data_IF_851669792199
#
_entry.id   IF_851669792199
#
_cell.length_a   1.000
_cell.length_b   1.000
_cell.length_c   1.000
_cell.angle_alpha   90.00
_cell.angle_beta   90.00
_cell.angle_gamma   90.00
#
_symmetry.space_group_name_H-M   'P 1'
#
loop_
_entity.id
_entity.type
_entity.pdbx_description
1 polymer ?
#
# COMPACT_ATOMS: atom_id res chain seq x y z
N UNK A 1 -17.48 77.65 34.68
CA UNK A 1 -18.81 77.77 33.52
C UNK A 1 -18.19 76.00 32.96
N UNK A 2 -19.33 75.05 33.13
CA UNK A 2 -19.37 74.06 32.43
C UNK A 2 -19.46 74.01 30.80
N UNK A 3 -18.66 73.09 30.22
CA UNK A 3 -19.26 72.09 29.11
C UNK A 3 -18.20 71.83 28.26
N UNK A 4 -18.13 70.55 28.60
CA UNK A 4 -17.53 68.98 26.98
C UNK A 4 -16.96 69.66 25.94
N UNK A 5 -15.68 68.66 25.92
CA UNK A 5 -15.41 68.64 24.41
C UNK A 5 -15.78 67.27 24.38
N UNK A 6 -16.34 67.13 23.44
CA UNK A 6 -16.86 65.80 22.93
C UNK A 6 -15.91 65.17 22.17
N UNK A 7 -15.16 63.88 22.63
CA UNK A 7 -14.72 62.84 22.27
C UNK A 7 -15.27 62.29 20.40
N UNK A 8 -14.91 62.43 19.44
CA UNK A 8 -14.72 62.04 18.16
C UNK A 8 -13.82 60.98 18.23
N UNK A 9 -14.31 59.78 17.94
CA UNK A 9 -13.78 58.82 17.69
C UNK A 9 -12.83 58.42 15.89
N UNK A 10 -11.65 58.39 16.48
CA UNK A 10 -11.20 58.10 14.90
C UNK A 10 -11.06 57.04 14.38
N UNK A 11 -12.12 56.78 13.37
CA UNK A 11 -12.62 56.03 12.38
C UNK A 11 -11.14 56.03 11.21
N UNK A 12 -9.97 55.31 11.51
CA UNK A 12 -8.70 54.59 10.52
C UNK A 12 -9.25 53.20 10.31
N UNK A 13 -9.82 53.26 9.43
CA UNK A 13 -9.33 51.24 8.56
C UNK A 13 -8.52 51.49 8.22
N UNK A 14 -7.46 50.61 8.53
CA UNK A 14 -6.57 49.89 8.17
C UNK A 14 -6.71 48.65 7.32
N UNK A 15 -6.71 48.91 6.39
CA UNK A 15 -6.85 47.74 5.79
C UNK A 15 -5.05 47.61 5.71
N UNK A 16 -5.18 46.43 5.98
CA UNK A 16 -3.99 45.37 6.12
C UNK A 16 -3.60 44.36 4.80
N UNK A 17 -3.24 45.24 4.18
CA UNK A 17 -2.25 44.75 3.11
C UNK A 17 -1.57 44.32 3.80
N UNK A 18 -1.22 42.81 4.32
CA UNK A 18 0.19 42.37 4.70
C UNK A 18 0.68 41.41 3.25
N UNK A 19 1.25 42.62 2.12
CA UNK A 19 2.26 41.44 1.74
C UNK A 19 3.91 42.70 2.40
N UNK A 20 4.45 41.31 2.61
CA UNK A 20 6.04 41.83 2.91
C UNK A 20 6.30 40.60 2.10
N UNK A 21 7.37 40.69 1.42
CA UNK A 21 8.28 39.35 1.41
C UNK A 21 9.08 39.27 1.97
N UNK A 22 9.70 37.83 2.65
CA UNK A 22 10.36 37.69 3.26
C UNK A 22 11.03 36.19 2.61
N UNK A 23 12.19 36.08 1.84
CA UNK A 23 12.88 34.53 1.67
C UNK A 23 13.42 33.88 2.38
N UNK A 24 12.12 33.37 3.28
CA UNK A 24 12.26 32.31 4.14
C UNK A 24 11.70 30.98 3.55
N UNK A 25 12.87 30.16 2.52
CA UNK A 25 12.40 28.75 1.84
C UNK A 25 12.46 27.92 3.23
N UNK A 26 11.57 28.32 4.21
CA UNK A 26 11.52 27.02 5.03
C UNK A 26 10.19 26.93 4.47
N UNK A 27 10.05 25.48 3.83
CA UNK A 27 9.02 24.76 3.57
C UNK A 27 8.52 24.35 4.95
N UNK A 28 7.44 24.98 5.51
CA UNK A 28 6.41 24.21 6.49
C UNK A 28 6.03 23.37 6.27
N UNK A 29 6.89 22.04 6.46
CA UNK A 29 6.37 20.55 6.42
C UNK A 29 4.76 20.92 7.80
N UNK A 30 3.99 20.47 6.41
CA UNK A 30 2.47 20.38 7.18
C UNK A 30 2.47 18.92 7.94
N UNK A 31 1.78 19.06 9.36
CA UNK A 31 1.87 17.81 9.90
C UNK A 31 1.13 16.87 9.36
N UNK A 32 1.60 15.46 9.51
CA UNK A 32 0.58 14.67 9.13
C UNK A 32 -1.00 14.46 9.52
N UNK A 33 -2.00 14.28 8.76
CA UNK A 33 -3.31 14.46 8.99
C UNK A 33 -3.43 13.32 9.97
N UNK A 34 -5.16 13.48 10.70
CA UNK A 34 -5.46 11.75 11.73
C UNK A 34 -5.39 10.67 10.96
N UNK A 35 -5.01 9.97 11.43
CA UNK A 35 -5.13 8.34 10.28
C UNK A 35 -6.64 8.31 10.01
N UNK A 36 -7.23 8.39 11.02
CA UNK A 36 -9.24 7.49 11.17
C UNK A 36 -9.68 8.81 10.29
N UNK A 37 -9.21 10.50 9.82
CA UNK A 37 -9.90 11.30 8.82
C UNK A 37 -9.42 10.48 7.57
N UNK A 38 -8.21 10.32 6.80
CA UNK A 38 -7.65 10.21 5.99
C UNK A 38 -8.33 8.69 5.80
N UNK A 39 -8.48 7.55 6.68
CA UNK A 39 -9.05 6.57 6.27
C UNK A 39 -10.90 6.53 5.83
N UNK A 40 -11.28 7.54 6.68
CA UNK A 40 -12.60 7.76 5.52
C UNK A 40 -12.91 8.20 4.59
N UNK A 41 -12.07 9.19 4.41
CA UNK A 41 -11.99 9.24 2.57
C UNK A 41 -11.67 8.65 2.08
N UNK A 42 -10.19 7.91 1.99
CA UNK A 42 -9.75 6.59 1.36
C UNK A 42 -11.02 5.64 0.77
N UNK A 43 -11.73 5.34 2.42
CA UNK A 43 -12.45 4.04 2.20
C UNK A 43 -13.97 4.61 1.43
N UNK A 44 -14.14 6.08 1.11
CA UNK A 44 -15.08 6.75 0.19
C UNK A 44 -14.90 6.34 -1.15
N UNK A 45 -13.67 6.71 -1.43
CA UNK A 45 -13.24 6.54 -2.73
C UNK A 45 -12.97 5.05 -3.45
N UNK A 46 -12.20 4.26 -2.09
CA UNK A 46 -11.99 3.08 -2.82
C UNK A 46 -13.63 2.35 -3.07
N UNK A 47 -14.54 2.98 -2.13
CA UNK A 47 -16.22 2.28 -1.93
C UNK A 47 -16.76 2.41 -3.63
N UNK A 48 -16.35 3.94 -4.15
CA UNK A 48 -17.08 4.33 -5.21
C UNK A 48 -16.11 3.84 -6.60
N UNK A 49 -14.68 3.10 -6.40
CA UNK A 49 -14.21 2.91 -7.45
C UNK A 49 -14.53 1.27 -7.42
N UNK A 50 -14.81 0.54 -5.95
CA UNK A 50 -15.56 -0.79 -6.29
C UNK A 50 -17.11 -0.80 -6.91
N UNK A 51 -18.09 0.16 -7.10
CA UNK A 51 -19.01 -0.43 -7.57
C UNK A 51 -19.34 0.44 -8.88
N UNK A 52 -17.96 0.86 -9.66
CA UNK A 52 -18.11 1.76 -10.65
C UNK A 52 -16.84 0.94 -11.68
N UNK A 53 -16.69 -0.38 -11.22
CA UNK A 53 -15.53 -1.07 -11.94
C UNK A 53 -15.67 -2.26 -11.80
N UNK A 54 -14.79 -3.15 -12.88
CA UNK A 54 -15.37 -4.59 -13.26
C UNK A 54 -13.64 -4.97 -13.62
N UNK A 55 -13.11 -6.37 -13.67
CA UNK A 55 -12.11 -6.25 -14.38
C UNK A 55 -12.51 -7.94 -15.28
N UNK A 56 -11.38 -8.33 -16.38
CA UNK A 56 -11.64 -9.17 -17.11
C UNK A 56 -12.57 -10.58 -16.49
N UNK A 57 -12.88 -10.91 -15.65
CA UNK A 57 -13.47 -12.10 -14.68
C UNK A 57 -13.55 -13.31 -15.61
N UNK A 58 -14.45 -12.67 -17.06
CA UNK A 58 -14.99 -13.90 -17.84
C UNK A 58 -13.67 -14.81 -19.21
N UNK A 59 -12.95 -13.59 -19.29
CA UNK A 59 -11.93 -14.15 -19.57
C UNK A 59 -10.85 -15.38 -18.71
N UNK A 60 -11.09 -14.89 -17.66
CA UNK A 60 -10.08 -16.09 -16.47
C UNK A 60 -11.42 -17.71 -16.58
N UNK A 61 -12.81 -17.12 -16.42
CA UNK A 61 -14.04 -18.25 -16.17
C UNK A 61 -13.72 -19.15 -17.91
N UNK A 62 -13.56 -18.70 -18.27
CA UNK A 62 -13.19 -19.62 -20.29
C UNK A 62 -11.89 -18.17 -21.15
N UNK A 63 -11.05 -19.38 -20.35
CA UNK A 63 -9.67 -18.85 -20.59
C UNK A 63 -9.59 -19.03 -22.46
N UNK A 64 -9.17 -18.11 -23.61
CA UNK A 64 -8.31 -18.45 -24.86
C UNK A 64 -7.05 -19.24 -24.66
N UNK A 65 -6.76 -19.61 -26.20
CA UNK A 65 -5.58 -20.71 -25.64
C UNK A 65 -4.23 -19.23 -25.69
N UNK A 66 -4.65 -18.12 -26.19
CA UNK A 66 -3.64 -17.08 -26.48
C UNK A 66 -4.03 -16.00 -25.05
N UNK A 67 -4.30 -16.08 -24.46
CA UNK A 67 -4.94 -15.54 -23.09
C UNK A 67 -3.71 -15.72 -21.89
N UNK A 68 -3.24 -14.36 -21.45
CA UNK A 68 -1.97 -13.85 -21.02
C UNK A 68 -2.08 -14.00 -19.42
N UNK A 69 -3.16 -14.33 -19.23
CA UNK A 69 -3.87 -14.17 -17.13
C UNK A 69 -3.49 -12.75 -16.94
N UNK A 70 -3.53 -11.97 -17.64
CA UNK A 70 -3.37 -10.49 -17.11
C UNK A 70 -4.83 -10.41 -16.41
N UNK A 71 -5.15 -9.75 -15.44
CA UNK A 71 -6.06 -8.73 -15.02
C UNK A 71 -5.96 -7.27 -15.34
N UNK A 72 -7.14 -6.87 -16.04
CA UNK A 72 -7.33 -5.72 -16.52
C UNK A 72 -8.56 -4.92 -16.51
N UNK A 73 -8.41 -3.86 -14.85
CA UNK A 73 -9.34 -3.22 -14.89
C UNK A 73 -9.89 -2.35 -15.95
N UNK A 74 -11.54 -2.24 -15.78
CA UNK A 74 -12.20 -1.53 -16.70
C UNK A 74 -13.26 -0.70 -15.54
N UNK A 75 -13.73 0.74 -15.90
CA UNK A 75 -14.99 1.62 -15.72
C UNK A 75 -16.10 0.23 -16.36
N UNK A 76 -17.48 0.27 -15.65
CA UNK A 76 -18.46 -0.32 -15.96
C UNK A 76 -19.08 1.09 -17.08
N UNK A 77 -19.37 0.18 -18.29
CA UNK A 77 -20.06 1.42 -18.96
C UNK A 77 -21.60 2.02 -18.57
N UNK A 78 -22.11 3.37 -18.97
CA UNK A 78 -22.84 3.71 -18.46
C UNK A 78 -24.23 2.87 -19.46
N UNK A 79 -23.66 2.84 -20.58
CA UNK A 79 -24.96 2.23 -21.27
C UNK A 79 -25.50 0.79 -21.66
N UNK A 80 -24.09 -0.06 -20.86
CA UNK A 80 -24.85 -1.57 -21.01
C UNK A 80 -24.03 -2.36 -20.32
N UNK A 81 -24.77 -2.26 -18.67
CA UNK A 81 -24.84 -2.76 -17.49
C UNK A 81 -25.00 -4.21 -17.05
N UNK A 82 -26.07 -5.05 -18.38
CA UNK A 82 -27.00 -5.92 -17.96
C UNK A 82 -26.54 -7.40 -17.26
N UNK A 83 -25.03 -7.70 -17.96
CA UNK A 83 -23.78 -8.54 -17.08
C UNK A 83 -22.71 -8.14 -16.59
N UNK A 84 -22.66 -6.99 -16.18
CA UNK A 84 -21.26 -6.55 -15.38
C UNK A 84 -21.55 -6.30 -14.35
N UNK A 85 -21.15 -7.53 -13.73
CA UNK A 85 -20.43 -7.57 -12.25
C UNK A 85 -19.74 -6.69 -11.99
N UNK A 86 -19.92 -5.49 -10.98
CA UNK A 86 -19.58 -4.82 -10.14
C UNK A 86 -18.60 -5.47 -9.23
N UNK A 87 -16.68 -4.68 -8.79
CA UNK A 87 -16.22 -5.42 -8.01
C UNK A 87 -16.73 -5.71 -6.15
N UNK A 88 -17.64 -4.43 -6.13
CA UNK A 88 -18.35 -4.66 -4.78
C UNK A 88 -19.07 -5.71 -4.82
N UNK A 89 -19.60 -6.27 -5.48
CA UNK A 89 -20.56 -7.70 -5.60
C UNK A 89 -19.45 -9.25 -4.86
N UNK A 90 -18.23 -8.71 -5.22
CA UNK A 90 -17.66 -10.18 -5.18
C UNK A 90 -16.11 -10.08 -4.43
N UNK A 91 -14.95 -8.51 -4.41
CA UNK A 91 -13.98 -8.32 -3.75
C UNK A 91 -13.90 -9.22 -2.22
N UNK A 92 -12.88 -9.50 -1.67
CA UNK A 92 -13.11 -10.50 -0.30
C UNK A 92 -12.18 -8.87 -0.02
N UNK A 93 -12.22 -9.18 1.86
CA UNK A 93 -11.46 -8.56 2.77
C UNK A 93 -10.30 -8.52 3.47
N UNK A 94 -9.34 -7.94 3.65
CA UNK A 94 -8.41 -8.44 5.08
C UNK A 94 -8.07 -7.11 5.51
N UNK A 95 -8.36 -7.20 6.90
CA UNK A 95 -8.66 -6.41 7.72
C UNK A 95 -6.98 -6.52 8.42
N UNK A 96 -6.06 -4.76 8.29
CA UNK A 96 -4.94 -4.79 8.63
C UNK A 96 -4.96 -3.56 9.58
N UNK A 97 -4.32 -3.75 11.38
CA UNK A 97 -4.52 -3.17 12.22
C UNK A 97 -2.74 -2.17 11.99
N UNK A 98 -3.21 -0.45 11.62
CA UNK A 98 -2.02 0.08 11.64
C UNK A 98 -2.15 1.01 12.83
N UNK A 99 -0.77 1.82 13.24
CA UNK A 99 -0.64 2.42 14.16
C UNK A 99 -0.43 3.89 13.96
N UNK A 100 -1.07 4.80 14.67
CA UNK A 100 -0.48 5.91 14.04
C UNK A 100 1.28 6.54 14.58
N UNK A 101 1.36 6.04 15.07
CA UNK A 101 2.86 5.74 15.50
C UNK A 101 4.12 5.66 14.35
N UNK A 102 3.42 4.86 13.41
CA UNK A 102 4.17 4.71 12.17
C UNK A 102 4.11 5.49 11.25
N UNK A 103 3.06 7.45 11.71
CA UNK A 103 3.28 8.09 10.50
C UNK A 103 3.80 9.78 11.06
N UNK A 104 4.28 9.41 12.53
CA UNK A 104 4.60 10.42 13.65
C UNK A 104 3.10 11.49 13.50
N UNK A 105 2.44 10.98 13.64
CA UNK A 105 0.69 11.91 13.95
C UNK A 105 1.17 12.75 15.80
N UNK A 106 1.23 13.55 15.54
CA UNK A 106 1.21 13.99 16.53
C UNK A 106 -0.49 14.09 17.54
N UNK A 107 -0.29 13.36 18.91
CA UNK A 107 -1.65 13.07 19.56
C UNK A 107 -1.46 11.75 20.56
N UNK A 108 -2.62 11.63 20.97
CA UNK A 108 -2.79 10.03 21.53
C UNK A 108 -2.50 9.27 20.24
N UNK A 109 -2.19 7.82 20.94
CA UNK A 109 -1.76 6.78 20.39
C UNK A 109 -3.05 6.30 19.41
N UNK A 110 -3.25 5.80 18.56
CA UNK A 110 -4.20 5.08 17.83
C UNK A 110 -4.01 4.15 16.85
N UNK A 111 -4.50 3.32 17.54
CA UNK A 111 -4.27 1.61 15.82
C UNK A 111 -6.01 1.84 15.51
N UNK A 112 -5.90 2.27 13.87
CA UNK A 112 -7.11 2.10 13.29
C UNK A 112 -7.12 0.77 12.39
N UNK A 113 -8.35 0.30 12.25
CA UNK A 113 -8.01 -0.92 11.35
C UNK A 113 -8.36 -0.47 9.82
N UNK A 114 -7.65 -0.95 9.25
CA UNK A 114 -8.45 -0.39 7.51
C UNK A 114 -7.89 -2.07 6.84
N UNK A 115 -8.82 -1.47 5.73
CA UNK A 115 -9.34 -2.54 4.77
C UNK A 115 -8.75 -2.69 3.42
N UNK A 116 -8.25 -4.21 3.34
CA UNK A 116 -7.48 -4.05 2.06
C UNK A 116 -8.54 -4.87 0.91
N UNK A 117 -8.86 -4.49 0.02
CA UNK A 117 -9.81 -5.27 -0.73
C UNK A 117 -8.83 -5.94 -1.82
N UNK A 118 -9.02 -7.35 -1.84
CA UNK A 118 -9.06 -8.05 -3.07
C UNK A 118 -9.71 -9.05 -3.97
N UNK A 119 -9.04 -9.65 -5.14
CA UNK A 119 -9.35 -10.89 -6.07
C UNK A 119 -8.38 -11.53 -6.13
N UNK A 120 -8.45 -13.06 -5.61
CA UNK A 120 -7.35 -13.97 -6.65
C UNK A 120 -8.22 -14.42 -7.28
N UNK A 121 -7.49 -14.06 -8.59
CA UNK A 121 -8.08 -14.91 -9.76
C UNK A 121 -7.64 -16.00 -9.87
N UNK A 122 -6.27 -16.36 -9.52
CA UNK A 122 -5.52 -17.87 -9.74
C UNK A 122 -4.52 -17.72 -8.64
N UNK A 123 -4.78 -18.56 -7.45
CA UNK A 123 -4.34 -19.45 -6.65
C UNK A 123 -2.77 -19.01 -6.72
N UNK A 124 -2.59 -19.92 -7.75
CA UNK A 124 -0.76 -20.17 -7.70
C UNK A 124 -0.88 -21.41 -7.25
N UNK A 125 0.14 -22.87 -7.52
CA UNK A 125 0.34 -23.86 -7.19
C UNK A 125 1.64 -24.27 -6.33
N UNK A 126 2.64 -23.50 -6.37
CA UNK A 126 3.53 -23.74 -5.51
C UNK A 126 3.38 -22.95 -4.13
N UNK A 127 4.30 -22.35 -3.40
CA UNK A 127 4.52 -22.29 -2.36
C UNK A 127 3.66 -21.55 -1.63
N UNK A 128 3.14 -21.21 -1.14
CA UNK A 128 2.82 -19.61 0.13
C UNK A 128 4.06 -19.08 1.17
N UNK A 129 3.69 -18.04 1.16
CA UNK A 129 4.76 -17.17 1.92
C UNK A 129 3.98 -16.13 2.45
N UNK A 130 4.76 -15.46 3.62
CA UNK A 130 4.10 -14.72 4.62
C UNK A 130 4.76 -13.32 4.39
N UNK A 131 4.32 -12.20 5.23
CA UNK A 131 4.59 -10.80 4.97
C UNK A 131 6.62 -10.38 5.48
N UNK A 132 6.91 -11.78 5.74
CA UNK A 132 8.66 -12.01 6.46
C UNK A 132 9.59 -12.24 4.75
N UNK A 133 8.64 -12.67 3.64
CA UNK A 133 9.27 -13.79 3.02
C UNK A 133 9.82 -12.41 1.78
N UNK A 134 10.31 -13.24 1.09
CA UNK A 134 10.82 -12.76 -0.46
C UNK A 134 10.24 -13.66 -1.66
N UNK A 135 9.41 -12.21 -2.24
CA UNK A 135 8.29 -12.54 -3.24
C UNK A 135 8.89 -11.82 -4.78
N UNK A 136 8.84 -13.14 -5.53
CA UNK A 136 9.59 -12.60 -7.09
C UNK A 136 8.38 -12.34 -7.72
N UNK A 137 7.81 -11.05 -8.16
CA UNK A 137 6.62 -10.79 -9.06
C UNK A 137 6.75 -10.17 -10.11
N UNK A 138 5.88 -10.22 -10.78
CA UNK A 138 5.97 -9.25 -12.20
C UNK A 138 4.41 -8.50 -11.62
N UNK A 139 4.20 -7.34 -11.58
CA UNK A 139 3.30 -6.42 -11.35
C UNK A 139 2.95 -4.89 -11.58
N UNK A 140 2.01 -4.23 -11.70
CA UNK A 140 1.59 -3.21 -11.94
C UNK A 140 1.10 -2.36 -10.89
N UNK A 141 1.25 -1.13 -10.46
CA UNK A 141 0.84 0.15 -9.56
C UNK A 141 0.22 0.68 -10.22
N UNK A 142 -0.82 1.33 -9.57
CA UNK A 142 -1.75 2.44 -10.36
C UNK A 142 -2.78 3.12 -9.07
N UNK A 143 -3.38 4.18 -9.50
CA UNK A 143 -3.92 5.22 -8.93
C UNK A 143 -5.39 4.90 -9.04
N UNK A 144 -6.33 4.88 -8.13
CA UNK A 144 -7.62 4.83 -8.20
C UNK A 144 -8.17 5.74 -9.40
N UNK A 145 -7.21 6.76 -10.40
CA UNK A 145 -7.74 7.24 -11.71
C UNK A 145 -7.38 6.65 -12.56
N UNK A 146 -6.96 5.60 -12.40
CA UNK A 146 -5.92 4.99 -13.70
C UNK A 146 -4.64 5.12 -14.18
N UNK A 147 -3.81 6.41 -13.33
CA UNK A 147 -2.35 6.90 -13.44
C UNK A 147 -1.39 5.22 -12.88
N UNK A 148 -1.05 4.91 -14.36
CA UNK A 148 0.45 3.82 -13.52
C UNK A 148 1.28 4.54 -12.82
N UNK A 149 1.70 4.31 -12.19
CA UNK A 149 2.70 5.22 -11.28
C UNK A 149 4.10 4.01 -11.35
N UNK A 150 4.18 3.02 -11.29
CA UNK A 150 5.26 1.54 -11.40
C UNK A 150 4.58 0.31 -12.64
N UNK A 151 5.52 -0.12 -12.87
CA UNK A 151 5.11 -1.24 -13.87
C UNK A 151 6.64 -2.23 -14.27
N UNK A 152 6.20 -3.19 -13.89
CA UNK A 152 7.06 -4.84 -14.04
C UNK A 152 6.91 -5.96 -15.00
N UNK A 153 5.58 -5.82 -15.46
CA UNK A 153 4.87 -6.95 -16.51
C UNK A 153 4.92 -6.53 -18.21
N UNK A 154 6.32 -6.11 -18.17
CA UNK A 154 7.24 -6.20 -19.26
C UNK A 154 8.33 -6.62 -19.39
N UNK A 155 8.53 -8.38 -19.18
CA UNK A 155 9.69 -9.12 -18.87
C UNK A 155 10.34 -8.56 -18.59
N UNK A 156 10.34 -7.77 -17.09
CA UNK A 156 11.05 -7.46 -15.44
C UNK A 156 10.22 -8.21 -14.45
N UNK A 157 10.05 -9.04 -14.59
CA UNK A 157 9.48 -9.36 -12.85
C UNK A 157 11.00 -8.72 -11.79
N UNK A 158 10.46 -8.62 -10.77
CA UNK A 158 11.32 -8.17 -9.53
C UNK A 158 11.20 -9.14 -8.28
N UNK A 159 12.40 -9.14 -7.74
CA UNK A 159 12.35 -9.49 -5.78
C UNK A 159 11.49 -8.58 -5.43
N UNK A 160 10.84 -8.68 -4.44
CA UNK A 160 10.72 -7.53 -3.06
C UNK A 160 11.10 -8.62 -2.02
N UNK A 161 11.61 -8.01 -1.45
CA UNK A 161 11.79 -8.56 0.45
C UNK A 161 10.80 -7.90 0.98
N UNK A 162 9.64 -8.50 1.58
CA UNK A 162 8.10 -7.93 2.22
C UNK A 162 8.27 -7.19 3.67
N UNK A 163 9.45 -7.72 4.03
CA UNK A 163 9.74 -7.43 5.69
C UNK A 163 10.27 -5.99 5.29
N UNK A 164 11.04 -5.20 4.17
CA UNK A 164 11.48 -4.33 4.05
C UNK A 164 10.40 -3.41 3.51
N UNK A 165 8.95 -3.63 3.03
CA UNK A 165 8.02 -2.98 2.79
C UNK A 165 6.97 -2.86 3.99
N UNK A 166 7.72 -3.19 4.97
CA UNK A 166 6.74 -2.86 6.15
C UNK A 166 7.27 -1.50 6.81
N UNK A 167 8.51 -1.10 6.52
CA UNK A 167 8.98 0.24 7.50
C UNK A 167 8.32 1.31 7.70
N UNK A 168 7.98 1.85 8.67
CA UNK A 168 6.99 3.14 9.27
C UNK A 168 7.85 3.63 8.42
N UNK A 169 7.29 5.36 8.71
CA UNK A 169 8.11 6.39 8.55
C UNK A 169 8.79 6.93 9.34
N UNK A 170 8.79 6.75 10.77
CA UNK A 170 9.46 7.05 12.10
C UNK A 170 10.83 6.18 11.66
N UNK A 171 10.89 5.04 11.23
CA UNK A 171 12.05 4.02 11.40
C UNK A 171 13.50 4.31 10.68
N UNK A 172 14.27 4.48 11.84
CA UNK A 172 16.28 4.80 11.06
C UNK A 172 16.36 3.58 10.13
N UNK A 173 15.83 2.17 10.13
CA UNK A 173 15.93 1.38 8.95
C UNK A 173 15.95 1.98 7.87
N UNK A 174 16.53 1.34 6.68
CA UNK A 174 16.38 1.46 5.35
C UNK A 174 15.14 0.58 4.69
N UNK A 175 14.23 1.19 4.09
CA UNK A 175 12.91 0.14 3.39
C UNK A 175 11.67 1.19 3.47
N UNK A 176 10.55 0.78 2.90
CA UNK A 176 9.39 1.80 2.01
C UNK A 176 8.38 1.55 2.83
N UNK A 177 7.60 2.23 2.99
CA UNK A 177 6.23 2.19 3.96
C UNK A 177 5.60 1.67 2.80
N UNK A 178 5.27 0.40 2.33
CA UNK A 178 3.92 -0.42 1.72
C UNK A 178 3.96 -1.52 2.28
N UNK A 179 3.23 -1.49 3.24
CA UNK A 179 2.85 -2.62 4.07
C UNK A 179 1.60 -3.34 3.29
N UNK A 180 0.78 -2.68 2.60
CA UNK A 180 -0.17 -3.18 1.68
C UNK A 180 0.39 -3.95 0.87
N UNK A 181 1.22 -3.71 0.19
CA UNK A 181 2.14 -4.49 -0.70
C UNK A 181 1.73 -5.93 -0.02
N UNK A 182 2.95 -5.89 0.98
CA UNK A 182 3.64 -7.44 1.36
C UNK A 182 2.16 -7.95 1.80
N UNK A 183 1.12 -7.65 2.62
CA UNK A 183 -0.38 -7.63 2.61
C UNK A 183 -0.83 -8.46 2.01
N UNK A 184 -0.77 -8.11 0.59
CA UNK A 184 -1.51 -8.51 -0.68
C UNK A 184 -0.44 -9.52 -0.80
N UNK A 185 0.48 -10.03 -1.16
CA UNK A 185 1.40 -10.86 -1.79
C UNK A 185 1.27 -11.78 -1.05
N UNK A 186 1.16 -11.77 0.68
CA UNK A 186 1.07 -12.98 0.83
C UNK A 186 -0.68 -13.93 1.03
N UNK A 187 -1.04 -13.11 0.14
CA UNK A 187 -2.72 -13.65 -0.21
C UNK A 187 -2.51 -14.54 -1.18
N UNK A 188 -1.17 -14.31 -2.35
CA UNK A 188 -0.98 -15.45 -3.36
C UNK A 188 0.04 -16.37 -3.06
N UNK A 189 0.26 -17.65 -3.79
CA UNK A 189 1.05 -18.86 -4.13
C UNK A 189 2.20 -18.89 -5.23
N UNK A 190 3.03 -18.97 -4.86
CA UNK A 190 4.19 -18.99 -6.00
C UNK A 190 3.63 -20.24 -6.92
N UNK A 191 4.29 -19.70 -8.26
CA UNK A 191 4.03 -20.92 -9.61
C UNK A 191 4.41 -22.38 -9.23
N UNK A 192 4.34 -23.04 -10.36
CA UNK A 192 5.04 -24.31 -10.38
C UNK A 192 6.69 -24.52 -10.61
N UNK A 193 7.60 -25.95 -10.67
CA UNK A 193 8.61 -25.32 -10.74
C UNK A 193 9.13 -25.23 -12.48
N UNK A 194 10.15 -24.42 -12.18
CA UNK A 194 11.04 -23.51 -13.26
C UNK A 194 11.16 -24.75 -14.12
N UNK A 195 11.11 -23.94 -15.78
CA UNK A 195 10.87 -24.51 -16.60
C UNK A 195 11.88 -23.83 -17.55
N UNK A 196 13.10 -24.40 -17.49
CA UNK A 196 14.48 -23.81 -18.81
C UNK A 196 14.23 -23.89 -20.40
N UNK A 197 14.49 -22.80 -20.67
CA UNK A 197 13.87 -22.09 -22.26
C UNK A 197 15.80 -22.67 -22.60
N UNK A 198 15.62 -23.03 -24.12
CA UNK A 198 16.99 -22.58 -24.94
C UNK A 198 17.59 -21.84 -25.27
N UNK A 199 16.91 -20.65 -24.75
CA UNK A 199 18.10 -19.47 -24.88
C UNK A 199 18.51 -18.80 -23.33
N UNK A 200 18.58 -20.26 -22.69
CA UNK A 200 19.28 -20.08 -21.32
C UNK A 200 18.33 -18.83 -20.06
N UNK A 201 16.99 -18.49 -20.16
CA UNK A 201 15.74 -17.75 -19.59
C UNK A 201 15.30 -18.80 -19.03
N UNK A 202 14.21 -18.78 -17.83
CA UNK A 202 13.25 -19.65 -17.56
C UNK A 202 11.96 -18.82 -17.55
N UNK A 203 10.89 -19.77 -17.49
CA UNK A 203 9.52 -19.76 -17.50
C UNK A 203 8.88 -20.26 -16.38
N UNK A 204 7.93 -19.84 -15.54
CA UNK A 204 7.32 -20.61 -14.48
C UNK A 204 5.40 -20.42 -15.15
N UNK A 205 5.00 -21.48 -15.22
CA UNK A 205 3.49 -21.42 -15.38
C UNK A 205 2.65 -21.91 -13.91
N UNK A 206 1.49 -21.66 -13.85
CA UNK A 206 0.43 -21.52 -12.74
C UNK A 206 0.86 -21.32 -11.67
N UNK A 207 1.52 -19.75 -11.57
CA UNK A 207 1.54 -18.81 -10.76
C UNK A 207 0.30 -18.27 -10.47
N UNK A 208 0.16 -17.17 -9.05
CA UNK A 208 -0.63 -16.67 -8.69
C UNK A 208 -0.79 -15.51 -9.42
N UNK A 209 -2.36 -15.16 -9.36
CA UNK A 209 -2.50 -13.87 -10.18
C UNK A 209 -3.90 -13.18 -9.17
N UNK A 210 -3.20 -11.95 -8.94
CA UNK A 210 -4.46 -11.14 -8.34
C UNK A 210 -4.26 -9.96 -8.54
N UNK A 211 -5.38 -9.28 -8.19
CA UNK A 211 -5.60 -7.20 -7.61
C UNK A 211 -6.09 -7.11 -6.48
N UNK A 212 -5.42 -6.22 -5.99
CA UNK A 212 -5.88 -5.62 -4.41
C UNK A 212 -5.88 -4.01 -4.47
N UNK A 213 -6.66 -3.24 -3.88
CA UNK A 213 -7.15 -2.10 -3.48
C UNK A 213 -6.76 -1.91 -1.70
N UNK A 214 -6.29 -0.94 -1.33
CA UNK A 214 -5.79 -0.36 -0.43
C UNK A 214 -5.73 0.83 -0.23
N UNK A 215 -6.21 1.63 1.05
CA UNK A 215 -5.74 3.05 1.24
C UNK A 215 -4.66 3.57 1.74
N UNK A 216 -4.44 4.47 2.03
CA UNK A 216 -2.92 5.25 1.82
C UNK A 216 -2.15 4.86 2.32
N UNK A 217 -2.81 4.55 3.97
CA UNK A 217 -2.49 4.24 5.45
C UNK A 217 -1.77 2.84 5.20
N UNK A 218 -2.03 2.00 4.30
CA UNK A 218 -1.27 0.81 3.62
C UNK A 218 0.02 0.98 2.71
N UNK A 219 0.39 2.36 2.50
CA UNK A 219 0.80 2.72 1.41
C UNK A 219 1.58 3.85 1.94
N UNK A 220 2.00 4.43 0.95
CA UNK A 220 2.91 5.58 1.49
C UNK A 220 2.47 7.04 1.98
N UNK A 221 1.23 6.88 2.43
CA UNK A 221 0.32 7.87 3.15
C UNK A 221 0.20 9.50 3.28
N UNK A 222 1.32 10.15 4.09
CA UNK A 222 1.49 11.48 3.90
C UNK A 222 2.70 11.83 2.72
N UNK A 223 3.03 10.69 2.28
CA UNK A 223 4.51 11.01 1.47
C UNK A 223 4.37 10.73 0.12
N UNK A 224 3.99 11.82 -0.43
CA UNK A 224 4.14 11.97 -2.41
C UNK A 224 5.37 11.51 -2.48
N UNK A 225 4.99 10.43 -3.67
CA UNK A 225 6.38 9.71 -4.31
C UNK A 225 5.90 10.53 -6.03
N UNK A 226 7.21 10.93 -6.15
CA UNK A 226 6.89 11.02 -8.12
C UNK A 226 5.30 11.38 -8.49
N UNK A 227 5.09 10.52 -9.11
CA UNK A 227 3.47 10.68 -9.17
C UNK A 227 2.04 10.21 -8.65
N UNK A 228 2.80 9.99 -7.38
CA UNK A 228 1.64 9.40 -6.34
C UNK A 228 1.41 10.45 -5.60
N UNK A 229 0.74 11.62 -5.44
CA UNK A 229 -0.08 12.42 -4.51
C UNK A 229 0.21 11.61 -3.11
N UNK A 230 -0.09 12.81 -2.24
CA UNK A 230 -0.30 12.20 -0.25
C UNK A 230 -1.30 11.60 -0.16
N UNK A 231 -1.62 10.93 0.41
CA UNK A 231 -3.40 10.51 1.12
C UNK A 231 -3.95 9.81 -0.35
N UNK A 232 -3.19 8.90 -1.17
CA UNK A 232 -3.24 8.54 -2.60
C UNK A 232 -3.50 6.60 -1.95
N UNK A 233 -5.00 6.30 -1.80
CA UNK A 233 -5.52 4.68 -2.17
C UNK A 233 -4.74 4.52 -3.84
N UNK A 234 -3.83 2.84 -3.45
CA UNK A 234 -3.62 2.11 -4.28
C UNK A 234 -3.78 0.95 -5.03
N UNK A 235 -3.81 0.72 -6.25
CA UNK A 235 -4.33 -0.57 -6.93
C UNK A 235 -2.86 -1.35 -7.42
N UNK A 236 -2.86 -2.47 -6.77
CA UNK A 236 -2.14 -3.10 -7.12
C UNK A 236 -2.31 -4.77 -7.87
N UNK A 237 -1.71 -4.96 -9.39
CA UNK A 237 -2.30 -6.16 -9.97
C UNK A 237 -0.68 -7.09 -10.06
N UNK A 238 -0.91 -8.22 -9.90
CA UNK A 238 0.07 -8.97 -8.97
C UNK A 238 0.27 -10.59 -10.01
N UNK A 239 1.31 -10.81 -10.16
CA UNK A 239 1.59 -12.28 -11.00
C UNK A 239 2.88 -12.63 -9.59
N UNK A 240 2.29 -13.33 -8.87
CA UNK A 240 2.78 -13.97 -8.17
C UNK A 240 4.41 -15.87 -8.43
N UNK A 241 5.22 -15.48 -9.24
CA UNK A 241 6.29 -15.78 -9.80
C UNK A 241 6.70 -17.13 -9.24
N UNK A 242 7.00 -16.88 -8.02
CA UNK A 242 8.39 -17.32 -7.12
C UNK A 242 8.38 -16.90 -5.97
N UNK A 243 8.08 -17.31 -4.44
CA UNK A 243 8.33 -17.10 -3.32
C UNK A 243 9.67 -17.69 -2.88
N UNK A 244 9.97 -17.20 -1.79
CA UNK A 244 11.34 -17.50 -0.94
C UNK A 244 11.45 -17.73 0.27
N UNK A 245 11.22 -18.25 1.29
CA UNK A 245 10.98 -18.23 3.12
C UNK A 245 12.66 -17.46 3.50
N UNK A 246 12.56 -16.24 3.97
CA UNK A 246 13.70 -15.38 4.60
C UNK A 246 14.26 -15.76 6.13
N UNK A 247 15.10 -15.51 6.27
CA UNK A 247 16.05 -15.76 7.63
C UNK A 247 16.73 -14.51 7.16
N UNK A 248 16.47 -13.52 7.97
CA UNK A 248 17.24 -11.63 7.24
C UNK A 248 18.79 -11.49 7.82
N UNK A 249 19.12 -11.94 9.64
CA UNK A 249 19.87 -12.38 10.05
C UNK A 249 20.99 -13.34 10.16
N UNK A 250 20.10 -14.61 9.64
CA UNK A 250 20.81 -15.69 9.52
C UNK A 250 20.81 -16.25 10.69
N UNK A 251 20.61 -16.03 11.69
CA UNK A 251 20.72 -17.20 12.95
C UNK A 251 20.09 -18.60 13.16
N UNK A 252 19.07 -18.70 11.51
CA UNK A 252 18.27 -20.13 11.46
C UNK A 252 16.80 -20.19 11.46
N UNK A 253 16.48 -19.03 12.49
CA UNK A 253 15.06 -19.21 12.93
C UNK A 253 14.67 -18.26 11.64
N UNK A 254 13.31 -18.76 10.50
CA UNK A 254 12.49 -17.82 9.76
C UNK A 254 11.97 -16.61 10.60
N UNK A 255 12.03 -15.35 9.42
CA UNK A 255 11.83 -14.39 9.74
C UNK A 255 10.30 -14.15 10.71
N UNK A 256 9.28 -14.82 10.26
CA UNK A 256 7.61 -14.56 10.95
C UNK A 256 7.63 -15.34 11.79
N UNK A 257 8.81 -15.90 12.25
CA UNK A 257 8.87 -17.00 13.26
C UNK A 257 9.11 -16.46 14.50
N UNK A 258 9.45 -14.89 14.05
CA UNK A 258 10.24 -14.14 15.18
C UNK A 258 9.01 -13.28 15.01
N UNK A 259 7.97 -13.10 14.71
CA UNK A 259 6.82 -11.79 15.22
C UNK A 259 6.36 -12.42 16.16
N UNK A 260 6.84 -12.01 17.35
CA UNK A 260 6.35 -12.42 18.73
C UNK A 260 4.91 -12.36 19.32
N UNK A 261 4.52 -11.34 18.39
CA UNK A 261 3.06 -10.79 19.30
C UNK A 261 1.96 -11.62 17.90
N UNK A 262 2.36 -11.90 17.17
CA UNK A 262 1.53 -12.81 16.03
C UNK A 262 0.65 -11.53 14.95
N UNK A 263 0.81 -10.30 14.80
CA UNK A 263 0.09 -9.45 14.14
C UNK A 263 0.63 -8.93 12.73
N UNK A 264 1.77 -10.06 12.29
CA UNK A 264 2.15 -9.38 10.91
C UNK A 264 3.04 -8.29 10.88
N UNK A 265 3.27 -7.58 11.57
CA UNK A 265 4.24 -6.40 11.67
C UNK A 265 5.47 -6.57 12.55
N UNK A 266 6.78 -6.66 11.68
CA UNK A 266 8.04 -7.36 12.53
C UNK A 266 8.54 -6.31 13.08
N UNK A 267 8.24 -5.07 12.68
CA UNK A 267 8.85 -3.87 12.87
C UNK A 267 8.39 -3.65 14.89
N UNK A 268 7.55 -3.74 15.29
CA UNK A 268 7.21 -3.74 16.67
C UNK A 268 7.05 -4.85 17.15
N UNK A 269 8.11 -5.79 17.36
CA UNK A 269 9.07 -7.12 17.64
C UNK A 269 10.36 -6.68 18.13
N UNK A 270 10.35 -6.51 19.55
CA UNK A 270 11.82 -6.19 20.18
C UNK A 270 12.33 -6.81 21.10
N UNK A 271 12.36 -8.27 21.92
CA UNK A 271 12.26 -8.98 22.90
C UNK A 271 12.87 -8.31 24.35
N UNK A 272 14.85 -8.06 23.90
CA UNK A 272 15.46 -7.78 24.49
C UNK A 272 15.18 -5.63 24.72
N UNK A 273 14.74 -5.40 24.06
CA UNK A 273 14.35 -3.72 23.89
C UNK A 273 15.92 -3.09 23.49
N UNK A 274 17.07 -3.26 22.93
CA UNK A 274 17.85 -2.43 21.92
C UNK A 274 17.60 -1.70 21.16
N UNK A 275 16.13 -1.62 20.38
CA UNK A 275 15.60 -0.74 19.44
C UNK A 275 15.78 -1.74 18.17
N UNK A 276 16.78 -2.61 17.84
CA UNK A 276 16.62 -3.83 16.86
C UNK A 276 15.59 -4.51 16.52
N UNK A 277 14.61 -4.48 15.56
CA UNK A 277 13.47 -5.58 15.38
C UNK A 277 14.25 -6.89 15.66
N UNK A 278 13.19 -7.91 16.26
CA UNK A 278 13.84 -9.22 16.52
C UNK A 278 14.34 -10.20 14.90
N UNK A 279 13.10 -10.23 14.08
CA UNK A 279 13.92 -10.29 12.92
C UNK A 279 15.29 -9.99 11.89
N UNK A 280 15.40 -8.92 12.76
CA UNK A 280 17.30 -8.12 12.11
C UNK A 280 18.20 -8.42 13.28
N UNK A 281 18.14 -9.01 14.55
CA UNK A 281 18.88 -9.41 15.70
C UNK A 281 19.47 -11.07 15.96
N UNK A 282 20.43 -11.52 15.46
CA UNK A 282 20.50 -12.53 15.56
C UNK A 282 21.32 -13.28 16.95
N UNK A 283 21.21 -11.94 17.73
CA UNK A 283 22.00 -12.21 18.99
C UNK A 283 20.94 -12.31 19.89
N UNK A 284 20.13 -12.46 19.59
CA UNK A 284 18.15 -12.32 21.08
C UNK A 284 17.23 -12.49 19.69
N UNK A 285 16.85 -13.15 19.88
CA UNK A 285 15.34 -13.57 19.20
C UNK A 285 14.55 -14.12 20.48
#
# INVERSE_FOLDING_TARGET
MIVNRIIVLLGFVGILCSCNNDDDNTQSVEPPRFLSEVLAEDEAEIQEYLKTHYYNYEDFESPSEDFDYKIVLKEIPEDDTTNIRPLSEFVETLEVKVPSSFFLIEGEEETVVHNLYYVIARQGIGDALTVADSAYVSYQGQLLSGDIFDNSRVNSPLWFDLANLQVPSSSILTGTAARGFGEAASLLKGGGEPILNEDGTYSVDNYGVGFFIFPSGLGYYNIARSVIPSYSPMIFTMDMIAVKETDHDGDGTPSMDEDSNGDGYLYNDDTDGDGLPDYLDADTN
#
